data_IF_718632047592
#
_entry.id   IF_718632047592
#
_cell.length_a   1.000
_cell.length_b   1.000
_cell.length_c   1.000
_cell.angle_alpha   90.00
_cell.angle_beta   90.00
_cell.angle_gamma   90.00
#
_symmetry.space_group_name_H-M   'P 1'
#
loop_
_entity.id
_entity.type
_entity.pdbx_description
1 polymer ?
#
# COMPACT_ATOMS: atom_id res chain seq x y z
N UNK A 1 -1.96 -0.09 -5.11
CA UNK A 1 -3.36 0.61 -4.28
C UNK A 1 -3.33 0.90 -3.06
N UNK A 2 -3.39 2.36 -3.26
CA UNK A 2 -3.67 2.84 -1.42
C UNK A 2 -5.29 3.60 -1.27
N UNK A 3 -5.57 3.36 -0.37
CA UNK A 3 -6.71 3.34 0.28
C UNK A 3 -7.29 4.54 1.03
N UNK A 4 -8.34 5.45 1.28
CA UNK A 4 -8.81 6.72 1.83
C UNK A 4 -8.63 6.50 3.04
N UNK A 5 -8.59 7.26 4.29
CA UNK A 5 -8.26 7.36 5.19
C UNK A 5 -9.13 6.27 6.47
N UNK A 6 -10.54 5.93 5.55
CA UNK A 6 -11.75 5.30 6.50
C UNK A 6 -11.60 3.56 5.45
N UNK A 7 -10.28 3.36 5.44
CA UNK A 7 -9.45 1.92 4.89
C UNK A 7 -10.53 1.46 3.54
N UNK A 8 -10.34 0.21 3.68
CA UNK A 8 -11.08 -0.73 2.15
C UNK A 8 -11.99 -1.30 3.17
N UNK A 9 -13.31 -1.87 2.52
CA UNK A 9 -14.35 -2.38 2.87
C UNK A 9 -14.05 -3.88 2.34
N UNK A 10 -14.41 -4.93 3.29
CA UNK A 10 -13.85 -6.35 2.87
C UNK A 10 -14.19 -6.63 1.23
N UNK A 11 -15.28 -5.82 0.89
CA UNK A 11 -15.86 -6.27 -0.40
C UNK A 11 -14.58 -6.04 -1.35
N UNK A 12 -14.02 -4.53 -1.57
CA UNK A 12 -13.38 -3.70 -2.01
C UNK A 12 -11.75 -4.57 -2.24
N UNK A 13 -11.53 -5.18 -0.57
CA UNK A 13 -10.16 -6.09 -0.68
C UNK A 13 -10.67 -7.24 -0.96
N UNK A 14 -11.44 -8.15 -1.50
CA UNK A 14 -11.78 -9.58 -1.86
C UNK A 14 -11.81 -9.07 -3.52
N UNK A 15 -12.43 -8.07 -4.39
CA UNK A 15 -12.05 -7.32 -5.39
C UNK A 15 -10.79 -7.57 -5.98
N UNK A 16 -10.17 -6.91 -5.10
CA UNK A 16 -8.47 -6.48 -5.65
C UNK A 16 -8.14 -7.86 -5.37
N UNK A 17 -8.24 -8.52 -4.34
CA UNK A 17 -7.27 -10.11 -4.47
C UNK A 17 -8.03 -11.18 -6.02
N UNK A 18 -9.31 -11.00 -5.88
CA UNK A 18 -9.79 -11.65 -7.07
C UNK A 18 -9.06 -10.91 -8.59
N UNK A 19 -8.38 -9.48 -8.59
CA UNK A 19 -7.80 -9.04 -9.76
C UNK A 19 -6.41 -9.05 -9.60
N UNK A 20 -6.14 -10.21 -8.93
CA UNK A 20 -4.22 -10.26 -8.10
C UNK A 20 -3.14 -9.52 -7.97
N UNK A 21 -4.39 -8.52 -6.96
CA UNK A 21 -3.98 -7.60 -5.69
C UNK A 21 -3.05 -8.24 -5.06
N UNK A 22 -1.44 -8.08 -4.75
CA UNK A 22 -1.43 -8.98 -3.53
C UNK A 22 -1.16 -7.50 -2.39
N UNK A 23 -2.13 -7.98 -1.06
CA UNK A 23 -1.70 -7.32 0.31
C UNK A 23 -0.59 -7.27 1.14
N UNK A 24 0.23 -5.50 1.30
CA UNK A 24 1.52 -5.61 1.41
C UNK A 24 1.45 -4.55 2.89
N UNK A 25 2.32 -4.65 3.99
CA UNK A 25 2.17 -4.04 4.92
C UNK A 25 3.92 -3.27 5.01
N UNK A 26 3.60 -1.70 5.10
CA UNK A 26 4.76 -0.83 5.85
C UNK A 26 5.34 -0.83 6.90
N UNK A 27 5.39 -1.99 7.69
CA UNK A 27 5.75 -2.48 9.15
C UNK A 27 4.78 -2.16 9.71
N UNK A 28 4.91 -2.15 11.66
CA UNK A 28 3.95 -2.52 12.13
C UNK A 28 2.67 -1.07 12.42
N UNK A 29 2.63 0.17 12.07
CA UNK A 29 1.95 1.16 12.47
C UNK A 29 0.75 1.71 10.78
N UNK A 30 -0.25 1.82 11.31
CA UNK A 30 -1.21 1.86 10.34
C UNK A 30 -0.65 3.89 9.83
N UNK A 31 -0.43 3.67 8.61
CA UNK A 31 0.14 5.18 7.82
C UNK A 31 -1.33 6.06 7.38
N UNK A 32 -1.07 7.60 7.67
CA UNK A 32 -2.11 8.17 6.98
C UNK A 32 -2.16 7.65 5.64
N UNK A 33 -3.00 7.80 5.00
CA UNK A 33 -3.13 8.03 3.27
C UNK A 33 -2.03 8.72 2.53
N UNK A 34 -2.08 9.58 2.76
CA UNK A 34 -0.73 10.69 2.35
C UNK A 34 0.61 9.98 2.50
N UNK A 35 0.64 9.45 3.77
CA UNK A 35 1.93 8.90 4.22
C UNK A 35 2.23 7.53 3.44
N UNK A 36 1.36 6.73 3.51
CA UNK A 36 1.69 5.36 2.80
C UNK A 36 1.47 5.50 1.27
N UNK A 37 1.45 6.20 0.87
CA UNK A 37 1.60 6.25 -0.23
C UNK A 37 3.26 6.64 -1.13
N UNK A 38 3.43 7.55 -0.34
CA UNK A 38 4.94 8.25 0.02
C UNK A 38 5.55 7.10 0.43
N UNK A 39 5.89 6.72 1.25
CA UNK A 39 6.43 5.63 1.88
C UNK A 39 6.67 4.53 1.35
N UNK A 40 5.38 3.66 0.56
CA UNK A 40 5.32 2.61 -0.01
C UNK A 40 6.52 3.01 -1.90
N UNK A 41 6.23 3.99 -2.20
CA UNK A 41 7.32 4.65 -3.62
C UNK A 41 8.67 4.75 -3.04
N UNK A 42 8.91 5.10 -1.90
CA UNK A 42 10.06 5.30 -1.79
C UNK A 42 10.81 3.87 -0.86
N UNK A 43 10.25 3.20 -0.23
CA UNK A 43 10.54 2.03 -0.37
C UNK A 43 11.00 0.77 -1.25
N UNK A 44 9.94 0.75 -2.77
CA UNK A 44 9.88 0.31 -3.80
C UNK A 44 11.00 0.72 -4.36
N UNK A 45 11.26 1.98 -4.16
CA UNK A 45 12.43 2.78 -5.08
C UNK A 45 13.98 2.42 -4.25
N UNK A 46 13.76 2.01 -3.04
CA UNK A 46 14.90 1.73 -2.42
C UNK A 46 15.50 0.12 -2.91
N UNK A 47 14.76 -0.72 -3.16
CA UNK A 47 14.95 -2.09 -3.01
C UNK A 47 15.12 -2.45 -4.58
N UNK A 48 14.59 -1.62 -5.36
CA UNK A 48 13.87 -2.12 -7.12
C UNK A 48 14.44 -1.01 -8.24
N UNK A 49 14.71 0.07 -7.02
CA UNK A 49 14.86 1.60 -7.97
C UNK A 49 15.95 1.98 -8.45
N UNK A 50 16.34 3.23 -8.03
CA UNK A 50 17.24 4.01 -8.00
C UNK A 50 17.71 4.90 -6.51
N UNK A 51 16.79 5.04 -6.12
CA UNK A 51 17.41 5.36 -4.63
C UNK A 51 18.46 4.65 -4.48
N UNK A 52 19.77 5.65 -3.53
CA UNK A 52 20.78 4.91 -3.28
C UNK A 52 21.08 4.75 -1.93
#
# INVERSE_FOLDING_TARGET
MVGPEGGWTEQEEQQAFDAGFQAVTLGKRILRTETAALAALAAMQTLWGDFV
#
